data_IF_803436809086
#
_entry.id   IF_803436809086
#
_cell.length_a   1.000
_cell.length_b   1.000
_cell.length_c   1.000
_cell.angle_alpha   90.00
_cell.angle_beta   90.00
_cell.angle_gamma   90.00
#
_symmetry.space_group_name_H-M   'P 1'
#
loop_
_entity.id
_entity.type
_entity.pdbx_description
1 polymer ?
#
# COMPACT_ATOMS: atom_id res chain seq x y z
N UNK A 1 -6.23 1.35 -0.36
CA UNK A 1 -4.85 1.24 -0.02
C UNK A 1 -4.84 0.79 1.39
N UNK A 2 -3.60 -0.22 1.36
CA UNK A 2 -3.86 -0.94 2.31
C UNK A 2 -2.72 -0.70 3.79
N UNK A 3 -1.93 0.27 3.16
CA UNK A 3 -1.13 0.61 4.59
C UNK A 3 -1.55 2.20 4.84
N UNK A 4 -1.90 2.98 3.73
CA UNK A 4 -2.09 4.41 3.99
C UNK A 4 -3.23 4.29 4.00
N UNK A 5 -4.06 5.25 4.25
CA UNK A 5 -5.42 5.97 4.16
C UNK A 5 -5.37 6.13 2.26
N UNK A 6 -6.43 6.49 2.07
CA UNK A 6 -6.83 6.98 0.66
C UNK A 6 -6.88 8.21 0.79
N UNK A 7 -6.63 8.74 -0.31
CA UNK A 7 -6.85 10.19 -0.74
C UNK A 7 -8.37 10.86 -0.41
N UNK A 8 -8.18 11.54 0.24
CA UNK A 8 -9.22 12.49 0.88
C UNK A 8 -9.53 13.80 0.69
N UNK A 9 -10.52 14.28 0.92
CA UNK A 9 -10.86 15.90 0.89
C UNK A 9 -10.08 17.38 1.66
N UNK A 10 -9.07 16.43 2.95
CA UNK A 10 -7.99 17.02 3.90
C UNK A 10 -6.94 16.78 2.89
N UNK A 11 -6.45 15.99 2.07
CA UNK A 11 -5.22 16.07 1.50
C UNK A 11 -6.02 17.18 0.19
N UNK A 12 -6.89 16.95 -0.24
CA UNK A 12 -6.92 17.88 -1.28
C UNK A 12 -6.92 19.35 -1.52
N UNK A 13 -7.61 19.60 -0.12
CA UNK A 13 -7.59 21.06 0.40
C UNK A 13 -6.16 21.80 0.34
N UNK A 14 -5.04 20.75 0.90
CA UNK A 14 -3.68 21.24 0.75
C UNK A 14 -3.45 21.57 -0.49
N UNK A 15 -4.17 21.27 -1.70
CA UNK A 15 -3.61 21.61 -2.87
C UNK A 15 -4.20 23.01 -3.78
N UNK A 16 -3.24 23.40 -4.69
CA UNK A 16 -4.18 24.52 -5.00
C UNK A 16 -5.18 24.46 -6.09
N UNK A 17 -5.83 25.41 -6.21
CA UNK A 17 -7.10 25.17 -7.07
C UNK A 17 -6.72 25.08 -8.51
N UNK A 18 -5.16 25.61 -8.50
CA UNK A 18 -4.97 25.35 -10.32
C UNK A 18 -4.40 23.90 -10.71
N UNK A 19 -3.80 23.33 -9.35
CA UNK A 19 -3.58 22.06 -9.04
C UNK A 19 -4.81 20.90 -9.23
N UNK A 20 -5.45 21.17 -8.20
CA UNK A 20 -6.73 20.59 -8.64
C UNK A 20 -7.95 20.38 -9.85
N UNK A 21 -7.56 21.35 -10.44
CA UNK A 21 -8.18 21.68 -11.78
C UNK A 21 -7.77 21.02 -13.02
N UNK A 22 -6.25 20.80 -13.01
CA UNK A 22 -5.17 20.19 -14.07
C UNK A 22 -5.20 18.66 -13.51
N UNK A 23 -5.93 18.12 -12.76
CA UNK A 23 -5.76 16.92 -11.95
C UNK A 23 -7.14 15.81 -11.53
N UNK A 24 -7.87 17.01 -11.89
CA UNK A 24 -9.59 16.69 -11.93
C UNK A 24 -9.60 15.07 -13.01
N UNK A 25 -9.97 14.28 -11.89
CA UNK A 25 -10.28 12.65 -12.04
C UNK A 25 -8.96 12.15 -12.41
N UNK A 26 -7.86 12.35 -11.58
CA UNK A 26 -6.86 11.79 -11.86
C UNK A 26 -5.25 12.12 -10.60
N UNK A 27 -6.19 12.69 -9.50
CA UNK A 27 -5.42 12.94 -7.75
C UNK A 27 -4.71 11.83 -7.71
N UNK A 28 -4.29 11.17 -8.10
CA UNK A 28 -3.28 10.15 -7.83
C UNK A 28 -2.32 10.37 -8.36
N UNK A 29 -2.46 11.65 -9.64
CA UNK A 29 -1.00 11.86 -10.43
C UNK A 29 -0.64 13.06 -10.02
N UNK A 30 -0.78 13.65 -8.70
CA UNK A 30 -0.73 14.81 -8.28
C UNK A 30 0.74 14.58 -8.45
N UNK A 31 2.33 15.14 -7.80
CA UNK A 31 3.60 15.09 -7.63
C UNK A 31 3.32 15.39 -5.76
N UNK A 32 4.07 14.93 -5.11
CA UNK A 32 3.95 14.86 -3.97
C UNK A 32 2.71 14.41 -2.87
N UNK A 33 1.53 13.53 -3.70
CA UNK A 33 0.51 13.48 -2.90
C UNK A 33 0.74 12.32 -1.97
N UNK A 34 1.31 10.89 -2.87
CA UNK A 34 1.58 10.20 -1.48
C UNK A 34 2.56 10.18 -0.71
N UNK A 35 3.27 11.01 -0.62
CA UNK A 35 4.07 11.74 0.80
C UNK A 35 3.03 12.51 1.62
N UNK A 36 1.79 12.75 1.78
CA UNK A 36 1.03 13.35 2.63
C UNK A 36 0.15 12.63 3.33
N UNK A 37 0.03 11.28 2.66
CA UNK A 37 -0.77 9.97 3.28
C UNK A 37 -0.65 9.78 4.51
N UNK A 38 -1.60 9.53 5.19
CA UNK A 38 -1.76 8.85 7.13
C UNK A 38 -1.40 7.36 6.77
N UNK A 39 -0.65 7.01 7.49
CA UNK A 39 -0.98 5.50 8.16
C UNK A 39 -2.47 5.30 8.57
N UNK A 40 -2.67 4.13 7.75
CA UNK A 40 -3.84 3.40 8.31
C UNK A 40 -3.92 2.99 9.72
N UNK A 41 -5.44 3.50 10.52
CA UNK A 41 -5.32 2.81 11.70
C UNK A 41 -4.94 0.68 11.69
N UNK A 42 -4.00 0.67 12.68
CA UNK A 42 -3.47 -0.60 13.41
C UNK A 42 -2.63 -1.03 12.31
N UNK A 43 -2.52 -0.31 11.05
CA UNK A 43 -1.41 -0.84 9.97
C UNK A 43 -0.06 -1.45 10.62
N UNK A 44 0.42 0.18 11.15
CA UNK A 44 1.79 0.23 11.28
C UNK A 44 1.79 -1.20 12.40
N UNK A 45 1.38 -1.05 13.13
CA UNK A 45 1.19 -2.46 14.54
C UNK A 45 0.99 -3.43 14.19
N UNK A 46 0.36 -3.47 12.85
CA UNK A 46 -0.02 -4.92 12.27
C UNK A 46 1.37 -5.36 11.57
N UNK A 47 1.73 -5.17 10.79
CA UNK A 47 2.61 -5.34 9.61
C UNK A 47 4.32 -5.54 11.00
N UNK A 48 4.33 -4.88 12.01
CA UNK A 48 5.67 -5.39 12.90
C UNK A 48 5.03 -6.70 13.89
N UNK A 49 4.00 -6.93 13.89
CA UNK A 49 3.66 -7.95 14.53
C UNK A 49 3.60 -9.63 12.96
N UNK A 50 3.31 -9.13 12.04
CA UNK A 50 3.38 -10.05 10.63
C UNK A 50 5.00 -9.97 10.57
N UNK A 51 6.12 -9.20 10.94
CA UNK A 51 7.28 -9.48 10.69
C UNK A 51 7.88 -10.16 11.69
N UNK A 52 7.14 -10.62 12.51
CA UNK A 52 7.97 -11.84 14.07
C UNK A 52 7.69 -13.14 13.00
N UNK A 53 6.30 -13.27 12.33
CA UNK A 53 6.43 -14.63 11.98
C UNK A 53 6.36 -14.97 10.45
N UNK A 54 6.85 -13.81 9.52
CA UNK A 54 6.72 -13.84 8.38
C UNK A 54 7.77 -13.23 7.77
N UNK A 55 8.44 -13.42 6.89
CA UNK A 55 9.62 -12.67 5.93
C UNK A 55 8.73 -11.32 5.20
N UNK A 56 8.47 -10.31 5.71
CA UNK A 56 7.24 -9.49 4.80
C UNK A 56 8.30 -8.18 4.09
N UNK A 57 7.76 -8.15 2.58
CA UNK A 57 7.84 -7.16 1.42
C UNK A 57 7.00 -6.09 1.25
N UNK A 58 7.01 -4.96 1.10
CA UNK A 58 6.10 -3.84 0.58
C UNK A 58 6.34 -4.36 -0.80
N UNK A 59 4.88 -4.78 -1.97
CA UNK A 59 4.63 -5.15 -2.88
C UNK A 59 3.86 -3.86 -3.73
N UNK A 60 4.04 -2.95 -3.97
CA UNK A 60 3.23 -1.87 -4.78
C UNK A 60 3.24 -1.68 -6.17
N UNK A 61 2.28 -0.32 -6.25
CA UNK A 61 2.00 0.35 -7.79
C UNK A 61 1.95 1.76 -7.62
N UNK A 62 2.81 2.13 -8.45
CA UNK A 62 2.74 3.42 -8.48
C UNK A 62 2.38 3.86 -9.69
N UNK A 63 1.50 5.38 -9.72
CA UNK A 63 0.88 5.36 -11.41
C UNK A 63 1.82 6.04 -12.61
N UNK A 64 2.06 5.26 -13.29
CA UNK A 64 3.12 5.81 -14.46
C UNK A 64 2.99 7.07 -14.83
N UNK A 65 1.99 7.93 -14.89
CA UNK A 65 2.13 9.29 -15.04
C UNK A 65 2.64 10.25 -13.83
N UNK A 66 3.08 9.58 -12.80
CA UNK A 66 3.57 10.21 -11.15
C UNK A 66 4.75 9.73 -11.06
N UNK A 67 5.82 10.33 -11.46
CA UNK A 67 7.49 10.10 -11.65
C UNK A 67 7.67 10.12 -9.90
N UNK A 68 7.04 10.85 -9.17
CA UNK A 68 7.03 11.57 -7.92
C UNK A 68 6.65 10.30 -6.57
N UNK A 69 5.59 9.64 -7.01
CA UNK A 69 4.55 8.50 -6.45
C UNK A 69 6.08 7.17 -6.37
N UNK A 70 6.62 7.13 -6.97
CA UNK A 70 7.43 5.82 -6.38
C UNK A 70 8.45 6.45 -5.88
N UNK A 71 8.96 7.42 -5.62
CA UNK A 71 9.75 7.68 -4.59
C UNK A 71 9.23 8.13 -3.48
N UNK A 72 8.20 8.78 -3.48
CA UNK A 72 7.04 9.23 -2.33
C UNK A 72 7.06 8.16 -1.30
N UNK A 73 6.87 6.68 -2.39
CA UNK A 73 6.04 5.88 -1.81
C UNK A 73 7.53 5.36 -0.85
N UNK A 74 8.74 5.18 -1.41
CA UNK A 74 9.86 4.44 -0.67
C UNK A 74 10.17 5.99 0.62
N UNK A 75 10.15 7.30 0.72
CA UNK A 75 10.28 7.65 1.21
C UNK A 75 9.02 7.49 2.42
N UNK A 76 7.64 7.50 1.87
CA UNK A 76 6.88 6.88 3.26
C UNK A 76 7.33 5.59 3.79
N UNK A 77 7.63 4.43 3.52
CA UNK A 77 7.99 3.06 3.96
C UNK A 77 9.23 3.21 4.86
N UNK A 78 10.40 4.33 4.28
CA UNK A 78 11.12 4.79 5.40
C UNK A 78 10.93 5.67 6.72
N UNK A 79 10.10 6.44 6.58
CA UNK A 79 9.22 7.43 7.58
C UNK A 79 8.91 6.29 8.60
N UNK A 80 7.95 5.43 8.10
CA UNK A 80 7.09 5.09 9.32
C UNK A 80 7.66 3.80 9.54
N UNK A 81 7.91 2.96 8.37
CA UNK A 81 8.63 1.09 8.58
C UNK A 81 10.00 0.88 8.47
N UNK A 82 10.53 1.76 8.37
CA UNK A 82 12.10 1.21 7.92
C UNK A 82 12.75 0.15 8.58
N UNK A 83 12.17 0.13 10.06
CA UNK A 83 12.81 -1.23 11.03
C UNK A 83 11.90 -2.69 9.88
N UNK A 84 11.01 -2.64 9.55
CA UNK A 84 10.68 -3.59 9.27
C UNK A 84 11.11 -3.98 7.51
N UNK A 85 10.93 -3.08 6.46
CA UNK A 85 10.99 -2.89 4.68
C UNK A 85 12.26 -2.17 4.60
N UNK A 86 13.37 -2.26 5.18
CA UNK A 86 14.52 -1.77 4.72
C UNK A 86 15.30 -2.52 3.77
N UNK A 87 15.20 -2.13 2.37
CA UNK A 87 15.80 -2.51 1.23
C UNK A 87 14.55 -3.90 1.03
N UNK A 88 13.35 -3.84 1.51
CA UNK A 88 12.22 -4.69 1.28
C UNK A 88 11.01 -4.44 0.10
N UNK A 89 11.72 -3.81 -0.45
CA UNK A 89 10.03 -2.68 -1.47
C UNK A 89 10.10 -3.12 -2.38
N UNK A 90 9.12 -3.16 -3.46
CA UNK A 90 9.26 -3.78 -5.13
C UNK A 90 7.95 -2.89 -5.08
N UNK A 91 8.18 -2.37 -6.56
CA UNK A 91 7.16 -1.58 -6.84
C UNK A 91 7.08 -1.50 -8.34
N UNK A 92 6.05 -2.34 -8.95
CA UNK A 92 5.77 -2.42 -10.18
C UNK A 92 4.39 -2.81 -10.51
N UNK A 93 4.54 -2.81 -12.09
CA UNK A 93 2.79 -3.18 -12.69
C UNK A 93 2.62 -4.41 -12.92
N UNK A 94 3.42 -5.18 -12.64
CA UNK A 94 3.49 -6.83 -12.74
C UNK A 94 3.72 -7.48 -11.35
N UNK A 95 3.13 -7.44 -10.71
CA UNK A 95 3.08 -8.40 -9.44
C UNK A 95 2.89 -9.95 -9.69
N UNK A 96 2.59 -9.96 -10.68
CA UNK A 96 2.68 -11.99 -10.71
C UNK A 96 3.77 -11.95 -10.77
N UNK A 97 4.99 -11.24 -11.52
CA UNK A 97 6.28 -11.88 -11.56
C UNK A 97 6.95 -11.77 -10.24
N UNK A 98 6.61 -11.16 -9.26
CA UNK A 98 6.71 -11.68 -7.58
C UNK A 98 6.70 -12.88 -7.19
N UNK A 99 7.42 -13.52 -6.26
CA UNK A 99 7.31 -15.03 -5.60
C UNK A 99 6.80 -14.63 -4.04
N UNK A 100 6.42 -15.21 -3.64
CA UNK A 100 5.48 -14.89 -2.12
C UNK A 100 4.19 -15.95 -1.80
N UNK A 101 4.23 -16.28 -0.58
CA UNK A 101 3.25 -17.68 -0.35
C UNK A 101 1.87 -16.70 0.17
N UNK A 102 2.17 -15.22 0.08
CA UNK A 102 0.72 -14.58 0.62
C UNK A 102 0.92 -12.57 0.17
N UNK A 103 -0.37 -12.93 -0.50
CA UNK A 103 0.01 -11.48 -0.80
C UNK A 103 -1.22 -10.64 -0.43
N UNK A 104 -1.04 -9.49 0.68
CA UNK A 104 -2.60 -8.49 1.06
C UNK A 104 -2.18 -7.38 -0.03
N UNK A 105 -3.38 -7.04 -0.87
CA UNK A 105 -4.13 -6.55 -2.18
C UNK A 105 -5.62 -5.79 -1.60
N UNK A 106 -5.58 -4.60 -1.96
CA UNK A 106 -7.16 -4.04 -1.58
C UNK A 106 -7.55 -4.04 -3.11
N UNK A 107 -6.56 -3.98 -4.40
CA UNK A 107 -7.68 -4.33 -5.48
C UNK A 107 -7.08 -5.52 -6.54
N UNK A 108 -7.72 -5.89 -7.02
CA UNK A 108 -7.47 -6.73 -8.26
C UNK A 108 -6.62 -5.88 -9.67
N UNK A 109 -5.93 -5.44 -9.63
CA UNK A 109 -5.03 -4.75 -10.91
C UNK A 109 -3.64 -5.28 -10.57
N UNK A 110 -3.10 -5.01 -11.65
CA UNK A 110 -1.30 -5.26 -11.96
C UNK A 110 -0.49 -6.53 -11.65
N UNK A 111 -1.71 -7.51 -11.78
CA UNK A 111 -1.11 -8.55 -11.74
C UNK A 111 -1.44 -9.46 -10.23
N UNK A 112 -2.46 -8.88 -9.57
CA UNK A 112 -2.54 -9.74 -8.20
C UNK A 112 -3.16 -10.56 -8.37
N UNK A 113 -3.97 -11.30 -9.16
CA UNK A 113 -5.04 -12.40 -9.71
C UNK A 113 -4.22 -13.37 -10.21
N UNK A 114 -2.77 -13.43 -10.60
CA UNK A 114 -2.11 -14.02 -11.27
C UNK A 114 -0.85 -14.24 -10.76
N UNK A 115 -0.84 -13.56 -9.61
CA UNK A 115 0.27 -14.01 -8.17
C UNK A 115 0.04 -15.36 -7.77
N UNK A 116 0.90 -16.18 -7.78
CA UNK A 116 0.88 -17.69 -7.55
C UNK A 116 0.77 -17.92 -6.35
N UNK A 117 1.03 -17.29 -5.12
CA UNK A 117 0.36 -17.44 -3.86
C UNK A 117 -1.00 -16.94 -3.35
N UNK A 118 -1.15 -17.29 -1.84
CA UNK A 118 -3.16 -16.85 -1.47
C UNK A 118 -3.20 -15.05 -1.34
N UNK A 119 -4.06 -14.73 -2.61
CA UNK A 119 -4.34 -13.08 -2.05
C UNK A 119 -5.19 -13.03 -0.78
N UNK A 120 -5.12 -12.61 -0.20
CA UNK A 120 -5.93 -11.82 1.14
C UNK A 120 -6.35 -10.49 0.40
N UNK A 121 -7.87 -10.71 0.05
CA UNK A 121 -8.50 -9.12 -0.46
C UNK A 121 -8.57 -8.28 0.68
N UNK A 122 -7.90 -7.54 0.97
CA UNK A 122 -7.50 -6.20 1.88
C UNK A 122 -9.03 -5.44 2.00
N UNK A 123 -9.92 -5.11 2.70
CA UNK A 123 -11.04 -3.91 2.55
C UNK A 123 -11.91 -4.93 2.03
N UNK A 124 -12.39 -6.35 1.84
CA UNK A 124 -13.30 -7.25 1.55
C UNK A 124 -14.20 -7.46 2.74
N UNK A 125 -15.34 -8.04 2.37
CA UNK A 125 -16.06 -8.44 3.64
C UNK A 125 -15.09 -9.70 4.79
N UNK A 126 -14.67 -10.39 4.10
CA UNK A 126 -13.73 -11.13 5.10
C UNK A 126 -12.48 -10.78 6.03
N UNK A 127 -11.77 -9.58 5.16
CA UNK A 127 -11.02 -9.07 5.83
C UNK A 127 -11.09 -7.43 5.49
N UNK A 128 -12.11 -7.05 6.62
CA UNK A 128 -12.41 -5.82 6.10
C UNK A 128 -11.18 -4.62 7.09
N UNK A 129 -10.46 -5.27 7.91
CA UNK A 129 -9.47 -4.45 8.44
C UNK A 129 -8.20 -4.72 8.78
N UNK A 130 -6.86 -4.86 9.57
CA UNK A 130 -5.59 -5.27 9.69
C UNK A 130 -6.21 -6.06 10.87
N UNK A 131 -7.14 -6.26 11.76
CA UNK A 131 -7.62 -7.11 12.55
C UNK A 131 -7.85 -8.72 12.56
N UNK A 132 -8.78 -8.67 10.99
CA UNK A 132 -9.27 -9.93 11.02
C UNK A 132 -8.25 -10.14 9.94
N UNK A 133 -6.97 -9.30 9.62
CA UNK A 133 -6.02 -10.10 8.78
C UNK A 133 -4.72 -10.90 9.47
N UNK A 134 -4.79 -10.16 10.91
CA UNK A 134 -3.64 -10.86 12.17
C UNK A 134 -4.25 -12.53 12.46
N UNK A 135 -5.58 -12.03 12.68
CA UNK A 135 -6.51 -13.28 13.06
C UNK A 135 -6.52 -14.75 11.98
N UNK A 136 -6.38 -14.03 11.32
CA UNK A 136 -6.52 -15.27 9.87
C UNK A 136 -4.59 -15.89 10.15
N UNK A 137 -3.86 -14.87 9.70
CA UNK A 137 -2.43 -15.72 9.64
C UNK A 137 -2.08 -15.92 10.46
N UNK A 138 -1.71 -15.40 11.78
CA UNK A 138 -1.48 -15.11 13.36
C UNK A 138 -1.70 -17.00 13.79
N UNK A 139 -2.99 -16.59 13.74
CA UNK A 139 -4.02 -18.13 14.24
C UNK A 139 -3.68 -19.06 13.62
N UNK A 140 -3.31 -19.48 12.26
CA UNK A 140 -2.71 -20.44 11.72
C UNK A 140 -1.46 -20.76 11.81
N UNK A 141 -0.57 -20.57 12.45
CA UNK A 141 0.71 -20.83 12.43
C UNK A 141 0.73 -20.87 13.81
#
# INVERSE_FOLDING_TARGET
VTLANSINAEILKLQSEETLKKYEGREDEIPGLFGQMQPMPGALDAVRKLSEFYDCYILSTAPWGNPSAWSDKVIWITRYLDDVFHKKVVITHCKHLCKGDILIDDRDKHGVREFEGEWIHFGSERFPDWDCVLDYLIETT
#
